data_IF_642017417754
#
_entry.id   IF_642017417754
#
_cell.length_a   1.000
_cell.length_b   1.000
_cell.length_c   1.000
_cell.angle_alpha   90.00
_cell.angle_beta   90.00
_cell.angle_gamma   90.00
#
_symmetry.space_group_name_H-M   'P 1'
#
loop_
_entity.id
_entity.type
_entity.pdbx_description
1 polymer ?
#
# COMPACT_ATOMS: atom_id res chain seq x y z
N UNK A 1 30.88 35.89 8.18
CA UNK A 1 31.23 37.69 7.10
C UNK A 1 30.18 36.49 5.56
N UNK A 2 28.99 36.95 5.30
CA UNK A 2 28.17 36.62 4.40
C UNK A 2 29.13 36.74 2.93
N UNK A 3 29.33 35.91 2.14
CA UNK A 3 29.83 36.35 0.66
C UNK A 3 28.41 36.85 -0.19
N UNK A 4 29.10 38.54 0.15
CA UNK A 4 28.27 39.72 -0.49
C UNK A 4 28.48 39.61 -2.49
N UNK A 5 27.47 38.67 -3.01
CA UNK A 5 27.28 38.66 -4.30
C UNK A 5 26.19 38.96 -4.68
N UNK A 6 25.54 40.44 -4.37
CA UNK A 6 24.61 40.64 -5.30
C UNK A 6 24.51 40.26 -6.55
N UNK A 7 23.54 39.96 -7.02
CA UNK A 7 23.45 39.59 -8.22
C UNK A 7 23.01 40.91 -9.23
N UNK A 8 23.50 41.46 -10.03
CA UNK A 8 23.09 42.81 -10.64
C UNK A 8 22.67 42.61 -11.86
N UNK A 9 21.55 43.02 -12.31
CA UNK A 9 20.88 42.39 -13.77
C UNK A 9 21.23 43.20 -14.67
N UNK A 10 20.92 42.27 -15.88
CA UNK A 10 21.74 43.54 -17.52
C UNK A 10 20.89 44.53 -17.68
N UNK A 11 20.05 44.38 -16.89
CA UNK A 11 19.34 46.25 -17.04
C UNK A 11 19.93 47.04 -16.52
N UNK A 12 20.42 46.74 -14.85
CA UNK A 12 21.13 47.51 -14.16
C UNK A 12 23.00 48.02 -14.86
N UNK A 13 23.16 46.69 -15.71
CA UNK A 13 24.69 46.90 -16.09
C UNK A 13 24.84 47.75 -17.32
N UNK A 14 23.48 47.77 -18.19
CA UNK A 14 23.21 48.81 -19.12
C UNK A 14 23.04 50.43 -18.95
N UNK A 15 22.44 50.17 -17.48
CA UNK A 15 22.57 51.88 -17.09
C UNK A 15 23.74 52.05 -16.40
N UNK A 16 24.37 51.14 -16.25
CA UNK A 16 25.58 51.59 -15.67
C UNK A 16 26.77 52.36 -17.43
N UNK A 17 26.52 51.74 -18.45
CA UNK A 17 27.20 52.08 -19.57
C UNK A 17 26.69 53.80 -19.73
N UNK A 18 25.11 53.55 -19.40
CA UNK A 18 24.67 54.81 -20.14
C UNK A 18 24.81 56.20 -19.26
N UNK A 19 24.82 55.87 -18.28
CA UNK A 19 25.83 57.00 -17.13
C UNK A 19 26.65 57.29 -17.64
N UNK A 20 27.92 56.25 -17.81
CA UNK A 20 29.30 56.34 -17.80
C UNK A 20 30.05 57.97 -18.54
N UNK A 21 28.98 58.02 -19.75
CA UNK A 21 29.51 59.30 -20.36
C UNK A 21 29.29 60.60 -19.67
N UNK A 22 28.20 60.72 -18.29
CA UNK A 22 28.35 62.23 -17.74
C UNK A 22 28.66 61.98 -16.38
N UNK A 23 28.84 61.03 -15.87
CA UNK A 23 29.37 60.59 -14.37
C UNK A 23 30.44 60.09 -13.80
N UNK A 24 31.00 60.17 -13.07
CA UNK A 24 32.45 59.71 -12.60
C UNK A 24 31.77 58.08 -11.86
N UNK A 25 32.81 57.09 -11.60
CA UNK A 25 32.47 55.49 -11.24
C UNK A 25 32.13 55.42 -9.44
N UNK A 26 32.16 56.81 -8.99
CA UNK A 26 31.69 56.84 -7.40
C UNK A 26 29.95 57.33 -7.89
N UNK A 27 29.84 57.85 -8.69
CA UNK A 27 28.46 58.76 -8.70
C UNK A 27 27.82 57.61 -9.53
N UNK A 28 28.10 56.66 -10.53
CA UNK A 28 27.15 55.85 -11.19
C UNK A 28 27.08 54.43 -9.51
N UNK A 29 27.85 54.59 -8.58
CA UNK A 29 27.96 53.39 -7.69
C UNK A 29 26.90 53.52 -6.73
N UNK A 30 26.66 54.83 -6.64
CA UNK A 30 25.60 55.17 -5.94
C UNK A 30 24.37 55.44 -6.70
N UNK A 31 24.30 55.79 -7.68
CA UNK A 31 22.87 56.03 -8.50
C UNK A 31 22.41 53.92 -8.64
N UNK A 32 23.13 53.32 -9.03
CA UNK A 32 22.91 52.00 -9.17
C UNK A 32 22.86 50.81 -8.07
N UNK A 33 23.04 51.17 -7.21
CA UNK A 33 23.07 50.81 -5.66
C UNK A 33 24.76 49.36 -6.14
N UNK A 34 25.33 49.85 -6.31
CA UNK A 34 25.99 48.82 -6.80
C UNK A 34 27.46 49.64 -6.26
N UNK A 35 28.80 48.26 -6.07
CA UNK A 35 30.23 48.51 -5.86
C UNK A 35 31.00 49.39 -6.42
N UNK A 36 31.68 50.17 -5.99
CA UNK A 36 32.58 50.87 -7.46
C UNK A 36 33.13 49.83 -8.66
N UNK A 37 33.92 48.73 -7.70
CA UNK A 37 34.40 47.21 -8.64
C UNK A 37 33.65 46.83 -9.72
N UNK A 38 32.53 47.04 -9.66
CA UNK A 38 31.41 46.16 -10.04
C UNK A 38 31.18 47.38 -11.39
N UNK A 39 31.19 48.91 -11.07
CA UNK A 39 30.78 49.90 -12.17
C UNK A 39 32.32 49.75 -13.04
N UNK A 40 33.44 49.68 -12.73
CA UNK A 40 34.89 49.50 -13.46
C UNK A 40 34.60 48.19 -14.31
N UNK A 41 34.35 46.75 -13.47
CA UNK A 41 34.14 45.47 -14.47
C UNK A 41 33.06 45.51 -15.72
N UNK A 42 32.07 46.53 -15.19
CA UNK A 42 30.93 46.78 -16.24
C UNK A 42 31.38 47.39 -17.58
N UNK A 43 32.22 48.45 -16.89
CA UNK A 43 32.47 49.47 -18.50
C UNK A 43 33.89 48.90 -18.98
N UNK A 44 34.83 48.24 -18.14
CA UNK A 44 35.94 47.49 -18.67
C UNK A 44 35.45 46.39 -20.22
N UNK A 45 34.20 45.44 -19.34
CA UNK A 45 33.71 44.54 -20.33
C UNK A 45 33.14 45.17 -21.34
N UNK A 46 32.21 45.97 -21.63
CA UNK A 46 31.68 47.29 -22.76
C UNK A 46 32.31 47.69 -23.67
N UNK A 47 33.73 48.01 -23.20
CA UNK A 47 34.75 48.94 -23.56
C UNK A 47 35.40 47.76 -25.04
N UNK A 48 35.57 46.53 -24.22
CA UNK A 48 36.04 45.13 -24.65
C UNK A 48 35.67 44.51 -25.39
N UNK A 49 34.03 44.70 -25.85
CA UNK A 49 32.99 43.70 -26.20
C UNK A 49 31.97 43.75 -26.86
N UNK A 50 31.32 45.31 -26.43
CA UNK A 50 30.44 45.67 -26.91
C UNK A 50 29.22 45.87 -25.95
N UNK A 51 29.72 44.44 -25.12
CA UNK A 51 28.37 43.62 -24.35
C UNK A 51 28.42 44.32 -22.75
N UNK A 52 27.44 44.02 -21.97
CA UNK A 52 27.56 44.38 -20.42
C UNK A 52 27.87 42.70 -19.57
N UNK A 53 27.04 41.88 -20.44
CA UNK A 53 27.13 40.43 -20.16
C UNK A 53 28.46 39.46 -20.64
N UNK A 54 29.06 38.86 -20.13
CA UNK A 54 30.16 38.02 -20.13
C UNK A 54 29.51 36.90 -21.28
N UNK A 55 29.47 36.99 -22.41
CA UNK A 55 29.21 35.47 -22.95
C UNK A 55 30.45 34.31 -23.11
N UNK A 56 30.72 33.32 -22.49
CA UNK A 56 32.17 32.57 -22.65
C UNK A 56 31.75 31.88 -24.17
N UNK A 57 33.27 32.07 -24.61
CA UNK A 57 33.22 31.52 -26.10
C UNK A 57 32.99 30.08 -25.89
N UNK A 58 32.74 29.10 -25.33
CA UNK A 58 32.59 27.57 -24.84
C UNK A 58 31.71 27.64 -23.84
N UNK A 59 30.88 26.89 -23.63
CA UNK A 59 29.59 26.18 -22.51
C UNK A 59 31.19 25.93 -21.64
N UNK A 60 30.84 26.79 -20.58
CA UNK A 60 31.36 26.12 -19.06
C UNK A 60 30.93 24.82 -18.84
N UNK A 61 32.34 24.07 -18.33
CA UNK A 61 32.23 22.53 -17.94
C UNK A 61 31.09 22.73 -16.86
N UNK A 62 29.89 21.63 -16.75
CA UNK A 62 28.73 21.50 -16.26
C UNK A 62 29.50 21.47 -14.65
N UNK A 63 28.74 22.28 -13.59
CA UNK A 63 28.99 22.32 -12.46
C UNK A 63 28.62 21.23 -12.02
N UNK A 64 29.23 20.35 -11.50
CA UNK A 64 29.01 18.81 -10.59
C UNK A 64 28.43 19.51 -9.11
N UNK A 65 27.22 18.51 -9.30
CA UNK A 65 26.09 18.85 -7.80
C UNK A 65 26.93 18.73 -7.15
N UNK A 66 26.76 20.01 -5.68
CA UNK A 66 27.49 19.21 -4.39
C UNK A 66 26.68 18.23 -4.17
N UNK A 67 26.88 17.74 -2.47
CA UNK A 67 26.60 17.09 -1.42
C UNK A 67 25.09 17.62 -1.23
N UNK A 68 25.25 18.96 -1.02
CA UNK A 68 24.21 19.81 -0.68
C UNK A 68 22.69 20.10 -1.65
N UNK A 69 23.38 19.98 -3.11
CA UNK A 69 22.72 20.02 -4.45
C UNK A 69 21.87 18.38 -4.50
N UNK A 70 22.23 17.74 -3.92
CA UNK A 70 22.13 15.87 -4.53
C UNK A 70 20.97 16.13 -2.98
N UNK A 71 21.21 16.41 -2.13
CA UNK A 71 20.84 16.92 -0.73
C UNK A 71 19.22 17.42 -0.93
N UNK A 72 19.52 18.69 -1.55
CA UNK A 72 18.57 19.52 -1.57
C UNK A 72 17.36 18.99 -2.93
N UNK A 73 18.08 18.63 -3.86
CA UNK A 73 17.52 18.02 -5.12
C UNK A 73 16.54 16.58 -4.86
N UNK A 74 16.95 15.51 -3.92
CA UNK A 74 16.64 14.80 -3.21
C UNK A 74 15.07 15.46 -2.35
N UNK A 75 15.19 16.41 -1.41
CA UNK A 75 14.37 17.25 -0.98
C UNK A 75 13.75 18.33 -1.28
N UNK A 76 13.51 18.08 -2.38
CA UNK A 76 12.83 18.82 -3.68
C UNK A 76 11.78 18.05 -4.78
N UNK A 77 12.35 16.62 -4.70
CA UNK A 77 11.81 15.87 -5.41
C UNK A 77 10.23 15.31 -4.31
N UNK A 78 9.22 15.69 -5.18
CA UNK A 78 7.99 15.04 -4.50
C UNK A 78 7.95 13.82 -4.48
N UNK A 79 7.27 12.57 -3.01
CA UNK A 79 8.11 11.21 -3.22
C UNK A 79 6.20 10.80 -3.95
N UNK A 80 6.55 9.90 -4.63
CA UNK A 80 5.10 9.60 -5.74
C UNK A 80 4.94 8.40 -5.18
N UNK A 81 3.88 7.85 -4.46
CA UNK A 81 3.63 6.50 -4.12
C UNK A 81 2.18 6.52 -5.14
N UNK A 82 2.26 5.65 -6.27
CA UNK A 82 1.24 5.04 -6.68
C UNK A 82 0.42 3.39 -5.95
N UNK A 83 -0.65 3.65 -5.88
CA UNK A 83 -1.61 2.66 -5.11
C UNK A 83 -2.50 1.77 -5.98
N UNK A 84 -2.98 0.71 -6.23
CA UNK A 84 -3.86 -0.17 -6.94
C UNK A 84 -4.71 -0.73 -5.91
N UNK A 85 -5.89 -1.23 -6.66
CA UNK A 85 -6.90 -1.38 -5.54
C UNK A 85 -7.45 -0.75 -4.46
N UNK A 86 -7.11 0.89 -4.45
CA UNK A 86 -7.84 1.76 -4.01
C UNK A 86 -9.24 2.22 -3.37
N UNK A 87 -9.96 1.35 -4.01
CA UNK A 87 -11.59 1.26 -3.55
C UNK A 87 -11.67 -0.46 -3.82
N UNK A 88 -10.89 -1.28 -3.28
CA UNK A 88 -11.38 -1.97 -2.25
C UNK A 88 -11.08 -1.89 -0.72
N UNK A 89 -10.79 -3.14 -0.23
CA UNK A 89 -11.67 -3.01 1.33
C UNK A 89 -10.44 -2.36 2.20
N UNK A 90 -8.69 -3.32 2.00
CA UNK A 90 -7.93 -3.48 2.15
C UNK A 90 -7.16 -1.92 1.36
N UNK A 91 -7.00 -2.19 0.24
CA UNK A 91 -6.09 -0.87 -0.51
C UNK A 91 -7.06 0.66 0.13
N UNK A 92 -8.37 0.43 0.24
CA UNK A 92 -9.07 2.20 0.10
C UNK A 92 -9.18 2.54 1.83
N UNK A 93 -8.43 1.06 2.62
CA UNK A 93 -8.40 1.73 3.93
C UNK A 93 -6.73 2.13 3.69
N UNK A 94 -6.21 1.43 2.98
CA UNK A 94 -4.50 1.97 3.29
C UNK A 94 -4.73 3.49 2.41
N UNK A 95 -5.47 3.60 1.52
CA UNK A 95 -5.33 5.06 0.70
C UNK A 95 -5.86 6.42 1.86
N UNK A 96 -6.55 5.87 2.40
CA UNK A 96 -7.38 6.86 3.65
C UNK A 96 -6.24 6.73 4.66
N UNK A 97 -5.32 5.70 5.13
CA UNK A 97 -4.38 5.65 6.15
C UNK A 97 -3.01 6.98 5.77
N UNK A 98 -2.70 6.41 4.21
CA UNK A 98 -1.49 7.23 3.41
C UNK A 98 -2.03 8.53 3.73
N UNK A 99 -3.20 9.67 3.10
CA UNK A 99 -3.64 10.71 3.18
C UNK A 99 -3.34 11.41 4.14
N UNK A 100 -3.90 10.43 5.79
CA UNK A 100 -4.18 10.96 7.22
C UNK A 100 -2.57 10.89 7.28
N UNK A 101 -1.14 9.99 6.96
CA UNK A 101 -0.27 9.99 7.81
C UNK A 101 0.93 10.79 7.21
N UNK A 102 0.73 10.97 5.93
CA UNK A 102 1.87 11.73 5.18
C UNK A 102 1.20 12.94 4.52
N UNK A 103 1.66 14.68 4.64
CA UNK A 103 1.29 15.43 4.09
C UNK A 103 1.78 16.04 2.92
N UNK A 104 1.43 16.97 2.41
CA UNK A 104 1.06 17.31 0.97
C UNK A 104 2.83 17.18 0.26
N UNK A 105 4.02 17.18 0.70
CA UNK A 105 5.05 16.33 0.31
C UNK A 105 5.41 15.00 -0.72
N UNK A 106 4.05 14.41 0.13
CA UNK A 106 4.29 12.95 -1.18
C UNK A 106 2.85 12.98 -1.71
N UNK A 107 3.40 12.67 -3.01
CA UNK A 107 2.31 12.63 -4.23
C UNK A 107 1.96 11.39 -4.14
N UNK A 108 0.39 10.96 -3.97
CA UNK A 108 -0.33 9.79 -3.92
C UNK A 108 -1.37 10.10 -5.27
N UNK A 109 -1.13 8.66 -5.90
CA UNK A 109 -2.31 8.37 -7.62
C UNK A 109 -2.39 6.87 -7.33
N UNK A 110 -3.65 7.55 -7.15
CA UNK A 110 -4.73 6.13 -7.10
C UNK A 110 -5.52 5.47 -8.25
N UNK A 111 -4.92 3.98 -8.60
CA UNK A 111 -5.95 3.33 -9.70
C UNK A 111 -7.88 3.02 -9.42
N UNK A 112 -8.55 3.23 -9.89
CA UNK A 112 -9.67 3.32 -9.79
C UNK A 112 -10.16 2.86 -11.70
N UNK A 113 -11.28 2.09 -11.03
CA UNK A 113 -11.59 1.31 -12.36
C UNK A 113 -13.05 2.26 -13.01
N UNK A 114 -13.66 3.36 -12.58
CA UNK A 114 -14.31 4.27 -13.59
C UNK A 114 -14.81 5.53 -12.68
N UNK A 115 -15.09 6.27 -13.38
CA UNK A 115 -15.36 8.13 -13.08
C UNK A 115 -16.18 8.01 -11.93
N UNK A 116 -17.53 7.13 -11.42
CA UNK A 116 -18.23 6.79 -10.23
C UNK A 116 -17.70 6.60 -9.13
N UNK A 117 -16.38 5.89 -9.02
CA UNK A 117 -15.73 5.71 -7.87
C UNK A 117 -14.68 6.56 -8.29
N UNK A 118 -14.03 6.92 -8.90
CA UNK A 118 -12.95 8.49 -8.89
C UNK A 118 -13.44 9.77 -7.88
N UNK A 119 -14.77 9.87 -8.09
CA UNK A 119 -15.84 10.84 -7.19
C UNK A 119 -16.01 10.63 -6.12
N UNK A 120 -15.93 9.14 -5.75
CA UNK A 120 -16.09 9.08 -4.32
C UNK A 120 -14.64 9.35 -3.78
N UNK A 121 -13.39 9.00 -4.18
CA UNK A 121 -12.42 8.99 -3.84
C UNK A 121 -11.71 10.49 -3.64
N UNK A 122 -11.90 11.76 -4.55
CA UNK A 122 -11.76 12.69 -4.84
C UNK A 122 -12.34 13.39 -3.76
N UNK A 123 -13.85 12.99 -3.43
CA UNK A 123 -15.03 13.79 -2.14
C UNK A 123 -14.09 13.82 -1.30
N UNK A 124 -13.75 12.28 -0.71
CA UNK A 124 -13.16 12.36 0.28
C UNK A 124 -11.62 12.28 0.46
N UNK A 125 -10.82 12.66 -0.24
CA UNK A 125 -9.50 12.81 -0.67
C UNK A 125 -8.83 13.63 -1.73
N UNK A 126 -9.32 15.47 -1.49
CA UNK A 126 -9.20 16.15 -2.39
C UNK A 126 -7.75 16.09 -3.15
N UNK A 127 -6.64 15.79 -2.67
CA UNK A 127 -5.27 15.90 -2.89
C UNK A 127 -4.90 14.32 -3.66
N UNK A 128 -5.91 13.65 -3.77
CA UNK A 128 -4.97 12.12 -4.50
C UNK A 128 -5.15 12.63 -5.92
N UNK A 129 -3.97 12.10 -6.32
CA UNK A 129 -4.40 11.95 -7.31
C UNK A 129 -5.12 10.59 -8.48
N UNK A 130 -5.52 10.59 -9.48
CA UNK A 130 -6.87 9.46 -9.68
C UNK A 130 -6.08 9.10 -11.37
N UNK A 131 -6.04 7.96 -11.61
CA UNK A 131 -6.14 7.36 -12.86
C UNK A 131 -6.66 6.56 -12.96
N UNK A 132 -7.60 6.24 -14.03
CA UNK A 132 -9.01 5.50 -14.72
C UNK A 132 -8.10 4.44 -15.31
N UNK A 133 -8.50 3.04 -14.84
CA UNK A 133 -8.17 1.92 -15.39
C UNK A 133 -8.37 0.52 -14.39
N UNK A 134 -8.25 -0.57 -14.47
CA UNK A 134 -8.47 -1.88 -13.96
C UNK A 134 -6.99 -2.61 -14.42
N UNK A 135 -7.02 -3.82 -13.78
CA UNK A 135 -6.29 -4.25 -13.55
C UNK A 135 -5.76 -4.95 -14.92
N UNK A 136 -6.37 -4.74 -15.59
CA UNK A 136 -6.48 -5.27 -17.15
C UNK A 136 -5.49 -3.90 -17.96
N UNK A 137 -5.26 -2.75 -17.58
CA UNK A 137 -5.11 -1.50 -17.93
C UNK A 137 -3.67 -1.55 -18.26
N UNK A 138 -2.81 -2.29 -18.34
CA UNK A 138 -1.10 -2.47 -18.56
C UNK A 138 -0.59 -1.38 -18.76
N UNK A 139 -0.98 -0.64 -19.93
CA UNK A 139 -0.18 0.22 -20.51
C UNK A 139 -0.34 1.60 -19.22
N UNK A 140 -1.18 1.56 -18.32
CA UNK A 140 -1.66 2.64 -17.69
C UNK A 140 -0.93 2.22 -16.16
N UNK A 141 -0.96 0.97 -16.28
CA UNK A 141 -0.40 0.46 -14.94
C UNK A 141 1.78 0.65 -14.80
N UNK A 142 1.81 0.26 -16.23
CA UNK A 142 3.33 0.66 -16.29
C UNK A 142 4.08 1.67 -16.33
N UNK A 143 2.98 2.78 -16.65
CA UNK A 143 3.94 4.24 -16.65
C UNK A 143 3.85 4.93 -15.70
N UNK A 144 2.69 4.58 -14.68
CA UNK A 144 2.56 4.77 -13.29
C UNK A 144 3.38 4.21 -11.83
N UNK A 145 3.99 3.27 -12.54
CA UNK A 145 4.95 2.25 -11.70
C UNK A 145 6.17 2.78 -12.11
N UNK A 146 6.69 3.54 -13.69
CA UNK A 146 7.69 3.99 -13.61
C UNK A 146 8.07 5.17 -13.07
N UNK A 147 6.63 5.87 -13.42
CA UNK A 147 6.97 7.54 -12.77
C UNK A 147 7.32 6.96 -10.88
N UNK A 148 6.41 6.00 -10.70
CA UNK A 148 6.44 6.35 -8.72
C UNK A 148 7.73 5.54 -8.16
N UNK A 149 7.96 6.44 -7.12
CA UNK A 149 9.22 5.81 -5.77
C UNK A 149 8.56 4.76 -5.10
N UNK A 150 7.21 4.33 -4.91
CA UNK A 150 7.17 3.41 -3.90
C UNK A 150 5.55 2.81 -4.63
N UNK A 151 5.15 1.68 -5.07
CA UNK A 151 4.26 1.23 -5.56
C UNK A 151 3.22 0.19 -4.28
N UNK A 152 2.25 0.71 -4.38
CA UNK A 152 1.46 -0.61 -3.28
C UNK A 152 0.75 -1.33 -3.96
N UNK A 153 0.65 -2.12 -4.13
CA UNK A 153 -0.14 -3.48 -5.01
C UNK A 153 -1.07 -4.15 -3.60
N UNK A 154 -2.33 -3.98 -3.97
CA UNK A 154 -3.35 -4.89 -2.91
C UNK A 154 -4.09 -5.77 -3.89
N UNK A 155 -3.76 -6.71 -5.03
CA UNK A 155 -4.46 -7.75 -5.18
C UNK A 155 -3.42 -8.40 -5.61
N UNK A 156 -3.50 -9.62 -4.81
CA UNK A 156 -3.12 -10.92 -4.40
C UNK A 156 -2.88 -11.99 -5.75
N UNK A 157 -3.80 -12.19 -6.72
CA UNK A 157 -3.56 -13.72 -7.51
C UNK A 157 -3.73 -13.29 -8.97
N UNK A 158 -3.72 -12.05 -9.32
CA UNK A 158 -3.40 -11.43 -10.46
C UNK A 158 -2.11 -11.14 -11.10
N UNK A 159 -1.74 -12.12 -11.99
CA UNK A 159 -0.31 -12.31 -12.58
C UNK A 159 -0.51 -10.73 -13.69
N UNK A 160 -1.40 -10.42 -14.39
CA UNK A 160 -0.87 -8.86 -15.24
C UNK A 160 -1.00 -7.76 -14.60
N UNK A 161 -1.66 -7.45 -13.77
CA UNK A 161 -0.72 -6.03 -12.92
C UNK A 161 0.38 -5.93 -12.39
N UNK A 162 0.41 -7.24 -11.50
CA UNK A 162 1.68 -7.53 -10.93
C UNK A 162 2.89 -7.57 -12.22
N UNK A 163 2.99 -7.80 -13.54
CA UNK A 163 3.79 -8.06 -14.15
C UNK A 163 4.18 -6.66 -14.87
N UNK A 164 2.63 -5.85 -15.19
CA UNK A 164 3.12 -4.19 -15.56
C UNK A 164 3.72 -3.29 -14.51
N UNK A 165 3.40 -3.76 -13.09
CA UNK A 165 4.41 -3.05 -12.04
C UNK A 165 5.55 -3.44 -12.34
N UNK A 166 6.08 -4.92 -12.38
CA UNK A 166 7.50 -4.98 -12.60
C UNK A 166 8.19 -4.23 -13.42
N UNK A 167 7.20 -4.59 -14.95
CA UNK A 167 8.06 -3.63 -15.81
C UNK A 167 9.00 -2.22 -16.13
N UNK A 168 7.37 -1.47 -15.48
CA UNK A 168 7.34 -0.09 -14.98
C UNK A 168 8.27 0.28 -14.41
N UNK A 169 8.44 -0.28 -12.90
CA UNK A 169 9.48 -0.23 -12.03
C UNK A 169 11.17 -0.58 -12.21
N UNK A 170 11.06 -1.60 -13.28
CA UNK A 170 12.53 -1.61 -14.00
C UNK A 170 13.11 -0.56 -14.60
N UNK A 171 12.23 -0.31 -15.57
CA UNK A 171 12.37 1.18 -16.07
C UNK A 171 12.70 2.38 -15.81
N UNK A 172 12.60 2.92 -14.17
CA UNK A 172 13.28 3.80 -13.37
C UNK A 172 14.59 3.53 -13.40
N UNK A 173 15.44 4.91 -13.25
CA UNK A 173 16.95 4.67 -13.39
C UNK A 173 17.32 4.37 -11.72
N UNK A 174 16.29 5.66 -10.73
CA UNK A 174 16.19 5.32 -9.20
C UNK A 174 15.97 4.08 -8.57
N UNK A 175 16.23 3.72 -7.45
CA UNK A 175 15.74 2.84 -6.73
C UNK A 175 14.12 2.46 -6.61
N UNK A 176 13.41 1.69 -5.91
CA UNK A 176 11.95 2.23 -6.08
C UNK A 176 11.69 0.77 -5.15
N UNK A 177 10.42 1.17 -4.48
CA UNK A 177 9.96 0.18 -3.65
C UNK A 177 8.37 -0.83 -4.37
N UNK A 178 7.97 -1.89 -3.55
CA UNK A 178 7.10 -2.30 -4.35
C UNK A 178 6.52 -2.98 -2.60
N UNK A 179 5.36 -2.98 -2.12
CA UNK A 179 4.46 -3.41 -0.87
C UNK A 179 3.19 -4.42 -1.76
N UNK A 180 3.62 -5.33 -1.81
CA UNK A 180 2.46 -6.37 -2.48
C UNK A 180 1.54 -7.04 -1.30
N UNK A 181 0.38 -6.78 -1.33
CA UNK A 181 -0.70 -7.93 -0.68
C UNK A 181 -0.97 -9.24 -1.46
N UNK A 182 -0.05 -10.23 -0.57
CA UNK A 182 -0.66 -11.71 -0.31
C UNK A 182 -1.24 -11.78 0.32
N UNK A 183 -1.84 -13.40 1.20
CA UNK A 183 -2.48 -13.70 2.26
C UNK A 183 -2.46 -14.72 3.17
N UNK A 184 -2.50 -14.66 4.01
CA UNK A 184 -2.31 -16.55 4.81
C UNK A 184 -2.56 -17.62 4.16
N UNK A 185 -3.34 -17.52 2.85
CA UNK A 185 -3.92 -18.72 2.16
C UNK A 185 -2.68 -19.72 1.71
N UNK A 186 -1.52 -18.69 1.70
CA UNK A 186 -0.37 -19.25 1.41
C UNK A 186 0.35 -20.70 2.20
N UNK A 187 -0.24 -20.23 3.27
CA UNK A 187 0.43 -21.37 4.59
C UNK A 187 -0.84 -22.41 5.01
N UNK A 188 -1.88 -22.22 4.34
CA UNK A 188 -2.71 -22.96 5.43
C UNK A 188 -2.98 -24.49 4.60
N UNK A 189 -3.55 -24.91 5.28
CA UNK A 189 -3.13 -26.34 5.80
C UNK A 189 -5.37 -27.22 4.72
N UNK A 190 -4.39 -27.16 3.41
CA UNK A 190 -5.52 -27.63 2.78
C UNK A 190 -6.24 -28.94 2.47
N UNK A 191 -5.07 -29.61 2.97
CA UNK A 191 -5.66 -31.29 3.07
C UNK A 191 -6.83 -31.25 3.44
N UNK A 192 -7.39 -32.38 2.54
CA UNK A 192 -9.22 -32.55 2.82
C UNK A 192 -9.25 -32.92 4.30
N UNK A 193 -8.37 -34.05 4.65
CA UNK A 193 -8.53 -34.65 5.80
C UNK A 193 -8.16 -33.82 7.33
N UNK A 194 -7.41 -32.37 7.32
CA UNK A 194 -7.39 -31.79 8.16
C UNK A 194 -8.25 -30.84 8.45
N UNK A 195 -9.63 -30.69 7.47
CA UNK A 195 -10.25 -29.46 7.82
C UNK A 195 -11.39 -29.86 8.76
N UNK A 196 -11.38 -28.81 10.30
CA UNK A 196 -11.70 -28.76 10.72
C UNK A 196 -11.37 -29.52 12.38
N UNK A 197 -10.33 -29.90 12.13
CA UNK A 197 -9.16 -30.75 13.02
C UNK A 197 -7.74 -29.67 13.39
N UNK A 198 -7.57 -29.72 14.65
CA UNK A 198 -6.53 -29.10 15.28
C UNK A 198 -5.01 -28.70 14.82
N UNK A 199 -4.90 -27.50 14.42
CA UNK A 199 -3.45 -27.34 13.99
C UNK A 199 -2.37 -28.20 14.57
N UNK A 200 -1.70 -28.45 13.34
CA UNK A 200 0.31 -29.08 14.01
C UNK A 200 1.37 -28.06 13.72
N UNK A 201 0.86 -27.28 13.30
CA UNK A 201 2.38 -26.30 12.86
C UNK A 201 1.26 -24.66 12.80
N UNK A 202 1.99 -23.42 13.42
CA UNK A 202 2.56 -22.47 13.32
C UNK A 202 3.14 -22.31 12.87
N UNK A 203 3.53 -20.78 12.03
CA UNK A 203 4.56 -20.55 11.20
C UNK A 203 4.93 -18.82 11.54
N UNK A 204 6.16 -19.29 11.36
CA UNK A 204 6.54 -17.47 11.85
C UNK A 204 7.23 -17.12 9.93
N UNK A 205 7.28 -15.53 9.96
CA UNK A 205 7.33 -15.03 8.85
C UNK A 205 9.16 -14.72 9.19
N UNK A 206 9.68 -14.47 10.22
CA UNK A 206 11.09 -15.01 10.63
C UNK A 206 12.22 -16.61 10.59
N UNK A 207 11.35 -17.26 11.54
CA UNK A 207 11.71 -18.29 11.94
C UNK A 207 11.61 -19.53 10.76
N UNK A 208 10.39 -19.57 9.76
CA UNK A 208 9.84 -20.21 8.55
C UNK A 208 10.29 -19.70 7.72
N UNK A 209 11.13 -18.67 7.48
CA UNK A 209 10.91 -18.10 6.03
C UNK A 209 11.45 -18.33 4.67
N UNK A 210 12.57 -19.51 5.27
CA UNK A 210 13.38 -20.24 3.91
C UNK A 210 11.77 -21.19 3.41
N UNK A 211 11.36 -21.97 4.33
CA UNK A 211 10.37 -22.79 4.00
C UNK A 211 9.29 -21.95 3.16
N UNK A 212 8.86 -21.03 3.68
CA UNK A 212 8.00 -20.27 3.04
C UNK A 212 8.25 -20.80 1.70
N UNK A 213 9.46 -19.42 1.72
CA UNK A 213 9.84 -18.75 0.23
C UNK A 213 10.09 -20.55 -1.03
N UNK A 214 10.33 -21.56 -0.41
CA UNK A 214 10.78 -22.66 -0.74
C UNK A 214 9.34 -23.26 -1.23
N UNK A 215 7.96 -23.34 -1.29
CA UNK A 215 7.04 -23.06 -1.24
C UNK A 215 6.62 -23.40 -2.77
N UNK A 216 6.25 -24.76 -3.66
CA UNK A 216 6.02 -24.97 -4.97
C UNK A 216 4.16 -24.47 -4.88
N UNK A 217 3.92 -23.98 -6.48
CA UNK A 217 2.58 -23.33 -6.63
C UNK A 217 1.47 -24.33 -5.93
N UNK A 218 1.50 -25.74 -6.19
CA UNK A 218 0.30 -27.10 -5.72
C UNK A 218 0.09 -26.70 -4.44
N UNK A 219 -0.74 -26.23 -4.22
CA UNK A 219 -1.51 -26.50 -3.00
C UNK A 219 -1.21 -24.96 -2.12
N UNK A 220 -0.64 -24.05 -2.57
CA UNK A 220 -0.52 -22.79 -1.79
C UNK A 220 -1.21 -21.92 -2.89
N UNK A 221 -2.21 -20.81 -2.00
CA UNK A 221 -2.31 -19.86 -2.48
C UNK A 221 -1.82 -18.82 -2.82
N UNK A 222 -2.17 -18.21 -3.75
CA UNK A 222 -1.46 -16.69 -3.75
C UNK A 222 0.21 -17.09 -4.45
N UNK A 223 0.58 -17.97 -4.40
CA UNK A 223 2.14 -18.23 -4.55
C UNK A 223 2.61 -17.76 -5.98
N UNK A 224 2.17 -18.43 -6.70
CA UNK A 224 2.05 -18.16 -7.88
C UNK A 224 2.51 -16.45 -8.48
N UNK A 225 1.74 -15.22 -7.33
CA UNK A 225 2.25 -14.44 -7.67
C UNK A 225 3.43 -13.95 -6.80
N UNK A 226 3.34 -14.57 -5.77
CA UNK A 226 4.33 -13.91 -4.58
C UNK A 226 5.55 -14.37 -5.33
N UNK A 227 6.09 -15.41 -5.88
CA UNK A 227 7.21 -16.29 -6.58
C UNK A 227 7.95 -15.13 -7.16
N UNK A 228 7.24 -14.64 -8.35
CA UNK A 228 7.63 -13.43 -9.08
C UNK A 228 8.45 -12.30 -8.56
N UNK A 229 8.22 -11.93 -7.24
CA UNK A 229 8.34 -10.99 -6.09
C UNK A 229 9.23 -11.23 -5.10
N UNK A 230 9.57 -12.87 -5.33
CA UNK A 230 10.37 -12.51 -3.72
C UNK A 230 12.29 -13.08 -4.42
N UNK A 231 12.31 -13.00 -5.86
CA UNK A 231 13.52 -12.86 -6.17
C UNK A 231 13.85 -11.58 -6.56
N UNK A 232 12.96 -10.66 -6.82
CA UNK A 232 13.13 -9.73 -7.49
C UNK A 232 14.41 -8.44 -7.18
N UNK A 233 14.21 -8.26 -5.87
CA UNK A 233 15.49 -7.21 -4.89
C UNK A 233 16.98 -7.77 -5.58
N UNK A 234 16.99 -9.18 -5.49
CA UNK A 234 18.05 -9.62 -5.62
C UNK A 234 18.80 -9.89 -7.01
N UNK A 235 17.55 -10.09 -8.20
CA UNK A 235 17.74 -9.98 -9.66
C UNK A 235 17.92 -8.59 -10.13
N UNK A 236 17.70 -7.32 -9.58
CA UNK A 236 17.53 -6.34 -9.76
C UNK A 236 18.66 -5.53 -8.89
N UNK A 237 19.24 -5.95 -8.16
CA UNK A 237 20.36 -5.79 -7.50
C UNK A 237 20.11 -4.68 -6.41
N UNK A 238 18.93 -4.84 -5.33
CA UNK A 238 18.25 -4.00 -4.78
C UNK A 238 17.87 -2.79 -5.46
N UNK A 239 17.91 -2.81 -7.19
CA UNK A 239 17.27 -1.05 -7.40
C UNK A 239 15.49 -1.78 -7.71
N UNK A 240 15.14 -2.72 -7.07
CA UNK A 240 13.57 -2.82 -6.38
C UNK A 240 13.53 -3.37 -5.52
N UNK A 241 13.39 -2.90 -4.67
CA UNK A 241 12.83 -3.30 -3.14
C UNK A 241 11.19 -3.92 -2.50
N UNK A 242 11.38 -5.36 -2.39
CA UNK A 242 10.17 -5.75 -2.17
C UNK A 242 9.80 -6.21 -0.73
N UNK A 243 8.55 -6.00 -0.23
CA UNK A 243 7.75 -6.56 0.87
C UNK A 243 6.49 -7.03 0.46
N UNK A 244 6.67 -8.25 1.16
CA UNK A 244 5.08 -9.00 0.80
C UNK A 244 4.50 -9.04 1.91
N UNK A 245 3.23 -8.59 2.18
CA UNK A 245 2.61 -8.32 3.31
C UNK A 245 1.42 -9.62 3.69
N UNK A 246 1.64 -10.61 4.01
CA UNK A 246 0.14 -11.36 3.82
C UNK A 246 -0.48 -11.62 5.30
N UNK A 247 -2.02 -10.58 5.20
CA UNK A 247 -2.80 -10.41 5.71
C UNK A 247 -3.45 -11.87 6.00
N UNK A 248 -4.12 -12.40 7.80
CA UNK A 248 -4.72 -13.49 7.59
C UNK A 248 -6.30 -12.69 7.43
N UNK A 249 -6.89 -13.96 8.14
CA UNK A 249 -8.26 -13.51 7.69
C UNK A 249 -8.63 -11.48 8.90
N UNK A 250 -9.76 -11.37 8.47
CA UNK A 250 -9.41 -10.00 8.81
C UNK A 250 -10.59 -9.44 9.16
N UNK A 251 -10.89 -8.54 9.97
CA UNK A 251 -12.25 -7.97 10.58
C UNK A 251 -12.35 -6.82 10.96
N UNK A 252 -13.07 -6.41 10.60
CA UNK A 252 -13.37 -4.59 11.53
C UNK A 252 -14.11 -3.84 9.94
N UNK A 253 -14.54 -2.89 10.37
CA UNK A 253 -14.86 -1.74 9.16
C UNK A 253 -13.83 -0.96 8.48
N UNK A 254 -13.69 -1.25 7.23
CA UNK A 254 -12.95 -0.67 6.33
C UNK A 254 -13.26 1.19 6.71
N UNK A 255 -12.12 1.99 6.23
CA UNK A 255 -12.27 3.56 6.53
C UNK A 255 -12.63 3.89 4.75
N UNK A 256 -11.99 3.07 4.14
CA UNK A 256 -12.11 3.48 2.21
C UNK A 256 -13.45 3.67 1.78
N UNK A 257 -13.42 4.39 0.70
CA UNK A 257 -14.66 5.37 0.19
C UNK A 257 -15.62 4.12 -0.65
N UNK A 258 -15.01 2.99 -1.14
CA UNK A 258 -15.57 1.87 -1.85
C UNK A 258 -15.74 0.71 -0.99
N UNK A 259 -15.41 -0.60 -0.93
CA UNK A 259 -15.75 -1.83 -0.19
C UNK A 259 -15.07 -1.16 1.39
N UNK A 260 -16.04 -1.65 2.35
CA UNK A 260 -15.91 -1.53 3.45
C UNK A 260 -15.98 -2.43 4.46
N UNK A 261 -16.25 -3.86 3.60
CA UNK A 261 -16.78 -5.56 4.43
C UNK A 261 -15.35 -5.92 4.05
N UNK A 262 -14.94 -6.56 5.36
CA UNK A 262 -13.99 -8.08 4.88
C UNK A 262 -14.80 -9.35 4.31
N UNK A 263 -14.23 -10.55 3.92
CA UNK A 263 -14.99 -11.75 3.87
C UNK A 263 -15.60 -12.49 4.90
N UNK A 264 -15.15 -12.94 6.10
CA UNK A 264 -15.49 -13.72 6.84
C UNK A 264 -17.02 -13.61 7.34
N UNK A 265 -17.28 -12.28 7.90
CA UNK A 265 -18.63 -12.12 8.88
C UNK A 265 -19.33 -12.11 7.85
N UNK A 266 -19.65 -11.29 6.54
CA UNK A 266 -20.63 -11.22 5.29
C UNK A 266 -20.80 -12.64 4.74
N UNK A 267 -19.78 -13.41 4.45
CA UNK A 267 -20.19 -14.98 4.13
C UNK A 267 -20.89 -15.58 4.72
N UNK A 268 -20.60 -15.65 6.33
CA UNK A 268 -21.10 -16.20 6.58
C UNK A 268 -22.50 -15.97 7.64
N UNK A 269 -22.86 -14.68 7.47
CA UNK A 269 -24.00 -14.00 7.06
C UNK A 269 -24.95 -14.50 6.00
N UNK A 270 -24.42 -14.34 4.98
CA UNK A 270 -24.86 -14.47 3.73
C UNK A 270 -25.34 -16.37 3.71
N UNK A 271 -24.69 -16.96 4.18
CA UNK A 271 -24.70 -18.47 4.28
C UNK A 271 -26.17 -19.17 4.84
N UNK A 272 -26.27 -18.27 6.44
CA UNK A 272 -26.62 -18.22 7.44
C UNK A 272 -28.59 -17.65 7.51
N UNK A 273 -28.27 -16.43 6.35
CA UNK A 273 -28.91 -15.93 6.20
C UNK A 273 -30.04 -16.79 4.93
N UNK A 274 -29.62 -17.30 4.22
CA UNK A 274 -30.37 -18.13 3.55
C UNK A 274 -31.09 -19.70 3.83
N UNK A 275 -30.60 -19.81 5.15
CA UNK A 275 -31.11 -21.14 5.71
C UNK A 275 -31.38 -21.18 7.16
N UNK A 276 -31.80 -20.26 7.57
CA UNK A 276 -31.50 -19.91 9.29
C UNK A 276 -32.18 -20.63 10.10
N UNK A 277 -32.44 -22.03 9.68
CA UNK A 277 -32.94 -23.08 10.34
C UNK A 277 -32.03 -23.81 10.40
N UNK A 278 -30.60 -24.10 9.67
CA UNK A 278 -29.51 -24.64 9.68
C UNK A 278 -28.70 -24.62 10.66
N UNK A 279 -29.12 -23.24 11.46
CA UNK A 279 -28.16 -22.90 12.71
C UNK A 279 -26.89 -22.60 12.06
N UNK A 280 -26.34 -21.92 13.46
CA UNK A 280 -24.16 -21.57 12.72
C UNK A 280 -23.85 -22.82 12.89
N UNK A 281 -22.98 -22.83 12.30
CA UNK A 281 -22.06 -23.84 11.62
C UNK A 281 -20.23 -23.76 12.11
N UNK A 282 -19.79 -25.25 12.00
CA UNK A 282 -18.63 -25.13 12.01
C UNK A 282 -18.46 -26.36 11.14
N UNK A 283 -17.09 -26.87 10.56
CA UNK A 283 -16.42 -27.82 9.47
C UNK A 283 -15.97 -28.66 10.62
N UNK A 284 -16.33 -30.00 10.64
CA UNK A 284 -15.86 -31.11 11.03
C UNK A 284 -15.86 -30.91 13.00
N UNK A 285 -14.58 -31.27 13.34
CA UNK A 285 -14.83 -30.95 14.72
C UNK A 285 -14.42 -29.41 15.52
N UNK A 286 -14.66 -28.64 14.79
CA UNK A 286 -14.42 -27.77 14.76
C UNK A 286 -13.23 -27.04 15.31
N UNK A 287 -12.19 -27.54 15.22
CA UNK A 287 -10.83 -27.40 16.13
C UNK A 287 -9.85 -26.62 15.71
N UNK A 288 -10.16 -26.58 13.84
CA UNK A 288 -8.99 -25.89 13.26
C UNK A 288 -9.29 -24.18 13.86
N UNK A 289 -7.80 -23.94 13.74
CA UNK A 289 -7.69 -22.13 14.04
C UNK A 289 -7.24 -21.75 13.10
N UNK A 290 -7.43 -20.41 12.72
CA UNK A 290 -7.32 -19.59 12.20
C UNK A 290 -6.34 -18.00 12.37
N UNK A 291 -5.38 -17.50 12.20
CA UNK A 291 -5.15 -16.28 12.34
C UNK A 291 -5.96 -15.02 12.50
N UNK A 292 -6.22 -13.78 13.15
CA UNK A 292 -7.10 -12.66 12.88
C UNK A 292 -6.29 -11.23 12.78
N UNK A 293 -6.78 -10.19 12.31
CA UNK A 293 -6.27 -9.46 12.30
C UNK A 293 -7.32 -8.45 11.91
N UNK A 294 -7.64 -6.83 12.61
CA UNK A 294 -8.46 -5.82 12.73
C UNK A 294 -7.82 -5.38 11.57
N UNK A 295 -8.48 -4.60 10.54
CA UNK A 295 -8.23 -4.05 9.30
C UNK A 295 -7.42 -2.57 9.75
N UNK A 296 -7.29 -2.12 11.12
CA UNK A 296 -6.43 -0.70 11.43
C UNK A 296 -5.06 -1.79 11.40
N UNK A 297 -4.92 -2.63 12.50
CA UNK A 297 -3.87 -3.42 12.32
C UNK A 297 -2.74 -3.49 11.08
N UNK A 298 -3.90 -4.04 10.15
CA UNK A 298 -3.34 -4.35 8.95
C UNK A 298 -2.65 -3.73 8.16
N UNK A 299 -3.58 -2.10 8.27
CA UNK A 299 -3.06 -0.81 7.23
C UNK A 299 -1.98 -0.37 8.43
N UNK A 300 -1.56 0.10 9.34
CA UNK A 300 -0.39 0.04 10.09
C UNK A 300 0.60 -0.55 9.59
N UNK A 301 0.64 -1.90 9.53
CA UNK A 301 1.72 -2.63 8.60
C UNK A 301 2.14 -1.83 7.63
N UNK A 302 1.52 -1.62 6.50
CA UNK A 302 1.26 -1.29 5.08
C UNK A 302 2.28 0.65 5.34
N UNK A 303 1.81 1.30 6.69
CA UNK A 303 2.30 2.48 6.65
C UNK A 303 3.24 2.94 7.56
N UNK A 304 3.89 1.33 8.47
CA UNK A 304 5.04 1.67 8.30
C UNK A 304 5.95 1.25 7.36
N UNK A 305 5.50 0.44 6.40
CA UNK A 305 7.00 -0.03 5.14
C UNK A 305 6.46 1.28 4.49
N UNK A 306 5.46 1.73 4.07
CA UNK A 306 5.34 3.14 3.46
C UNK A 306 6.25 4.10 4.28
N UNK A 307 6.49 4.55 5.35
CA UNK A 307 7.26 5.34 5.95
C UNK A 307 8.91 4.91 6.28
N UNK A 308 8.86 3.51 5.87
CA UNK A 308 10.06 3.08 5.81
C UNK A 308 10.37 3.13 4.76
N UNK A 309 10.04 2.99 3.37
CA UNK A 309 10.63 3.28 2.30
C UNK A 309 10.41 4.91 1.53
N UNK A 310 9.66 5.46 1.88
CA UNK A 310 10.17 7.44 2.38
C UNK A 310 11.16 7.65 2.54
N UNK A 311 11.73 6.86 3.47
CA UNK A 311 13.14 7.20 4.24
C UNK A 311 14.03 6.29 3.61
N UNK A 312 14.08 5.78 2.43
CA UNK A 312 14.96 5.14 1.73
C UNK A 312 15.58 3.42 2.13
N UNK A 313 13.96 2.89 2.66
CA UNK A 313 14.37 1.27 3.39
C UNK A 313 13.94 1.33 5.06
N UNK A 314 14.21 2.47 5.66
CA UNK A 314 14.44 2.57 6.68
C UNK A 314 14.77 1.26 7.82
N UNK A 315 13.98 1.16 8.95
CA UNK A 315 14.43 -0.03 9.70
C UNK A 315 14.02 -1.46 9.18
N UNK A 316 12.89 -1.40 8.11
CA UNK A 316 12.31 -2.26 7.45
C UNK A 316 13.09 -3.45 6.36
N UNK A 317 13.10 -4.68 6.48
CA UNK A 317 13.52 -5.93 6.24
C UNK A 317 12.82 -5.49 5.01
N UNK A 318 13.32 -5.76 3.98
CA UNK A 318 13.37 -6.10 2.23
C UNK A 318 13.77 -7.03 1.06
N UNK A 319 13.43 -7.35 0.20
CA UNK A 319 13.34 -8.08 -0.41
C UNK A 319 13.54 -9.46 -0.21
N UNK A 320 14.79 -10.09 -0.08
CA UNK A 320 14.49 -11.72 0.76
C UNK A 320 13.91 -11.74 1.81
N UNK A 321 14.43 -10.83 3.26
CA UNK A 321 13.71 -10.71 4.12
C UNK A 321 12.32 -10.07 4.22
N UNK A 322 11.93 -9.61 2.79
CA UNK A 322 10.86 -8.32 3.06
C UNK A 322 9.25 -9.62 2.79
N UNK A 323 9.21 -9.98 4.14
CA UNK A 323 8.21 -11.17 3.95
C UNK A 323 7.00 -10.72 5.38
N UNK A 324 6.04 -10.22 5.01
CA UNK A 324 5.33 -9.78 6.95
C UNK A 324 3.75 -10.13 6.67
N UNK A 325 3.55 -11.20 8.09
CA UNK A 325 2.62 -11.31 8.51
C UNK A 325 2.34 -10.23 9.14
N UNK A 326 0.99 -10.76 9.54
CA UNK A 326 -0.02 -9.22 10.23
C UNK A 326 -0.95 -9.59 10.89
N UNK A 327 -0.46 -10.52 12.04
CA UNK A 327 -1.75 -11.34 12.32
C UNK A 327 -1.54 -10.88 13.89
N UNK A 328 -2.92 -10.46 15.07
CA UNK A 328 -2.60 -10.10 16.09
C UNK A 328 -3.32 -11.22 17.18
N UNK A 329 -4.15 -11.98 16.33
CA UNK A 329 -5.15 -12.67 17.21
C UNK A 329 -5.60 -14.38 16.75
N UNK A 330 -6.45 -14.78 17.23
CA UNK A 330 -7.05 -16.36 16.99
C UNK A 330 -8.01 -16.44 16.54
N UNK A 331 -8.66 -17.12 15.45
CA UNK A 331 -10.23 -17.24 15.26
C UNK A 331 -10.54 -18.77 16.00
N UNK A 332 -11.46 -18.96 16.80
CA UNK A 332 -11.91 -20.74 17.69
C UNK A 332 -13.59 -20.39 16.84
N UNK A 333 -13.59 -21.40 15.13
CA UNK A 333 -14.72 -21.23 15.09
C UNK A 333 -16.24 -21.60 15.80
N UNK A 334 -16.04 -22.37 16.94
CA UNK A 334 -17.41 -22.84 17.75
C UNK A 334 -17.63 -21.11 18.03
N UNK A 335 -16.56 -20.25 18.69
CA UNK A 335 -16.78 -19.43 19.56
C UNK A 335 -17.82 -18.45 18.75
N UNK A 336 -16.92 -18.04 17.52
CA UNK A 336 -17.12 -17.56 16.78
C UNK A 336 -18.57 -17.50 16.00
N UNK A 337 -19.50 -18.95 15.98
CA UNK A 337 -20.60 -19.10 15.76
C UNK A 337 -21.03 -18.93 16.38
N UNK A 338 -21.43 -19.45 17.65
CA UNK A 338 -22.10 -18.85 18.87
C UNK A 338 -22.21 -17.42 19.24
N UNK A 339 -21.59 -16.55 19.10
CA UNK A 339 -21.48 -15.26 19.61
C UNK A 339 -21.78 -14.64 18.04
N UNK A 340 -21.99 -15.07 16.80
CA UNK A 340 -22.47 -14.69 15.94
C UNK A 340 -23.97 -14.68 15.72
N UNK A 341 -24.33 -16.07 16.20
CA UNK A 341 -25.95 -16.41 16.14
C UNK A 341 -26.73 -16.06 17.36
N UNK A 342 -26.25 -15.56 18.47
CA UNK A 342 -27.08 -15.01 19.70
C UNK A 342 -26.99 -13.20 19.13
N UNK A 343 -25.73 -12.84 18.55
CA UNK A 343 -25.64 -11.38 17.95
C UNK A 343 -26.64 -11.10 17.11
N UNK A 344 -26.90 -12.07 16.10
CA UNK A 344 -28.12 -11.79 15.09
C UNK A 344 -29.32 -12.07 15.49
N UNK A 345 -29.64 -13.11 17.13
CA UNK A 345 -30.64 -13.43 17.20
C UNK A 345 -31.61 -12.05 17.78
N UNK A 346 -30.65 -11.35 18.39
CA UNK A 346 -30.64 -10.13 19.75
C UNK A 346 -30.94 -8.99 19.31
N UNK A 347 -30.46 -9.03 17.91
CA UNK A 347 -30.49 -7.64 16.49
C UNK A 347 -31.27 -8.07 15.78
N UNK A 348 -32.35 -9.05 15.81
CA UNK A 348 -33.62 -9.46 15.18
C UNK A 348 -33.10 -9.69 13.30
N UNK A 349 -31.79 -9.91 13.58
CA UNK A 349 -31.21 -10.30 11.65
C UNK A 349 -31.24 -12.03 11.30
N UNK A 350 -31.62 -12.87 12.41
CA UNK A 350 -31.87 -13.90 12.48
C UNK A 350 -33.21 -13.95 13.14
N UNK A 351 -34.01 -15.61 12.83
CA UNK A 351 -35.19 -15.51 13.38
C UNK A 351 -35.18 -16.56 14.84
N UNK A 352 -36.26 -15.85 16.21
CA UNK A 352 -36.09 -16.62 17.02
C UNK A 352 -35.31 -17.77 17.32
N UNK A 353 -36.21 -18.77 16.21
CA UNK A 353 -36.02 -19.63 15.50
C UNK A 353 -34.69 -20.81 15.47
N UNK A 354 -33.93 -19.52 14.77
CA UNK A 354 -32.40 -20.10 14.97
C UNK A 354 -32.08 -21.02 15.43
N UNK A 355 -31.54 -22.43 15.68
CA UNK A 355 -30.58 -23.12 16.48
C UNK A 355 -29.74 -22.48 17.63
N UNK A 356 -29.33 -22.63 18.45
CA UNK A 356 -28.59 -21.94 19.68
C UNK A 356 -27.68 -22.52 19.20
N UNK A 357 -27.62 -24.17 19.59
CA UNK A 357 -26.55 -25.29 19.54
C UNK A 357 -25.85 -25.05 17.94
N UNK A 358 -24.38 -24.98 18.32
CA UNK A 358 -23.54 -24.80 16.67
C UNK A 358 -23.80 -26.35 15.95
N UNK A 359 -23.69 -26.11 14.79
CA UNK A 359 -23.51 -27.64 14.13
C UNK A 359 -22.65 -27.62 13.21
N UNK A 360 -22.45 -29.03 13.28
CA UNK A 360 -20.98 -29.73 12.57
C UNK A 360 -21.33 -29.82 11.37
N UNK A 361 -20.67 -29.33 9.98
CA UNK A 361 -20.85 -29.54 8.92
C UNK A 361 -19.32 -30.38 8.28
N UNK A 362 -19.52 -31.11 7.35
CA UNK A 362 -18.56 -32.02 6.75
C UNK A 362 -18.12 -31.35 5.60
N UNK A 363 -17.37 -31.10 5.68
CA UNK A 363 -16.15 -30.33 4.11
C UNK A 363 -16.97 -30.58 2.58
N UNK A 364 -17.22 -31.78 2.17
CA UNK A 364 -18.07 -32.03 1.43
C UNK A 364 -19.40 -31.24 1.16
N UNK A 365 -19.93 -31.04 2.29
CA UNK A 365 -21.58 -30.28 2.57
C UNK A 365 -20.97 -28.38 1.73
N UNK A 366 -19.82 -28.26 2.14
CA UNK A 366 -19.39 -26.84 1.45
C UNK A 366 -18.06 -26.44 0.72
N UNK A 367 -18.31 -28.06 0.25
CA UNK A 367 -17.47 -28.03 -0.88
C UNK A 367 -17.87 -27.04 -2.41
N UNK A 368 -19.04 -26.86 -2.64
CA UNK A 368 -19.79 -26.78 -3.27
C UNK A 368 -20.31 -24.62 -3.25
N UNK A 369 -20.09 -24.59 -2.17
CA UNK A 369 -19.84 -23.28 -1.83
C UNK A 369 -18.36 -22.23 -1.67
N UNK A 370 -18.46 -20.90 -2.21
CA UNK A 370 -17.88 -20.34 -2.98
C UNK A 370 -17.00 -20.69 -4.07
N UNK A 371 -17.46 -21.46 -4.99
CA UNK A 371 -16.72 -21.75 -5.84
C UNK A 371 -15.79 -23.18 -6.17
N UNK A 372 -15.96 -24.07 -4.44
CA UNK A 372 -14.83 -24.76 -4.36
C UNK A 372 -14.12 -24.26 -3.19
N UNK A 373 -14.30 -23.62 -2.64
CA UNK A 373 -13.51 -22.94 -1.28
C UNK A 373 -14.07 -22.51 -0.26
N UNK A 374 -15.67 -22.79 -0.07
CA UNK A 374 -16.20 -23.00 1.59
C UNK A 374 -15.44 -24.22 2.42
N UNK A 375 -15.35 -25.17 2.44
CA UNK A 375 -14.68 -26.28 3.18
C UNK A 375 -13.21 -25.33 3.75
N UNK A 376 -12.48 -24.91 2.96
CA UNK A 376 -11.15 -23.65 3.09
C UNK A 376 -11.67 -22.60 3.41
N UNK A 377 -12.55 -22.12 3.62
CA UNK A 377 -13.35 -20.80 4.62
C UNK A 377 -13.32 -21.15 5.67
N UNK A 378 -14.19 -21.96 5.98
CA UNK A 378 -14.09 -22.19 7.89
C UNK A 378 -13.63 -23.45 8.18
N UNK A 379 -12.99 -24.44 7.55
CA UNK A 379 -12.26 -25.71 7.99
C UNK A 379 -11.23 -25.50 7.76
N UNK A 380 -10.19 -24.88 7.04
CA UNK A 380 -8.49 -24.74 7.35
C UNK A 380 -7.92 -24.16 8.33
N UNK A 381 -6.54 -24.50 8.95
CA UNK A 381 -6.07 -24.51 9.59
C UNK A 381 -4.93 -23.29 8.59
N UNK A 382 -4.51 -22.12 9.52
CA UNK A 382 -3.68 -20.84 8.66
C UNK A 382 -3.34 -19.98 9.73
N UNK A 383 -2.34 -20.85 10.48
CA UNK A 383 -1.25 -19.65 11.69
C UNK A 383 -0.36 -19.47 11.99
N UNK A 384 -0.33 -17.76 11.66
CA UNK A 384 0.90 -16.93 11.19
C UNK A 384 1.17 -16.31 12.99
N UNK A 385 2.17 -15.99 12.59
CA UNK A 385 2.84 -15.08 13.95
C UNK A 385 4.06 -14.09 12.67
N UNK A 386 3.54 -12.35 13.07
CA UNK A 386 4.12 -11.52 12.73
C UNK A 386 5.11 -10.87 13.50
N UNK A 387 6.25 -12.21 13.26
CA UNK A 387 7.39 -12.08 14.38
C UNK A 387 8.15 -10.66 13.70
N UNK A 388 8.77 -10.79 12.62
CA UNK A 388 9.04 -9.83 11.68
C UNK A 388 8.64 -8.13 11.98
N UNK A 389 7.22 -8.06 11.88
CA UNK A 389 6.69 -6.45 12.11
C UNK A 389 6.81 -6.24 13.43
N UNK A 390 6.81 -7.09 14.79
CA UNK A 390 7.04 -6.98 16.11
C UNK A 390 8.42 -6.15 16.28
N UNK A 391 9.43 -7.39 15.52
CA UNK A 391 10.90 -6.66 15.55
C UNK A 391 11.25 -5.82 15.08
N UNK A 392 11.22 -5.77 13.62
CA UNK A 392 11.34 -3.99 12.81
C UNK A 392 10.99 -3.03 13.43
N UNK A 393 9.49 -3.19 13.68
CA UNK A 393 9.06 -1.80 13.68
C UNK A 393 8.73 -1.55 15.65
N UNK A 394 8.78 -2.86 16.13
CA UNK A 394 7.94 -2.54 17.49
C UNK A 394 6.40 -2.66 17.78
N UNK A 395 5.77 -3.24 16.26
CA UNK A 395 4.70 -3.30 15.94
C UNK A 395 3.49 -4.30 16.90
N UNK A 396 2.63 -3.95 17.72
CA UNK A 396 1.43 -4.87 18.48
C UNK A 396 0.13 -3.97 18.29
N UNK A 397 -0.63 -4.24 18.01
CA UNK A 397 -2.02 -4.39 18.10
C UNK A 397 -2.92 -3.37 19.12
N UNK A 398 -3.50 -2.41 18.66
CA UNK A 398 -3.88 -1.62 19.69
C UNK A 398 -5.82 -1.40 19.03
N UNK A 399 -5.98 -2.43 18.21
CA UNK A 399 -6.97 -2.33 17.81
C UNK A 399 -8.27 -2.89 18.68
N UNK A 400 -9.78 -2.95 18.83
CA UNK A 400 -10.40 -4.01 19.24
C UNK A 400 -10.44 -5.24 19.19
N UNK A 401 -11.04 -5.98 19.64
CA UNK A 401 -11.01 -7.36 19.43
C UNK A 401 -11.88 -7.58 18.48
N UNK A 402 -12.42 -8.95 18.06
CA UNK A 402 -13.44 -9.41 17.06
C UNK A 402 -14.51 -9.44 17.59
N UNK A 403 -14.51 -9.62 18.88
CA UNK A 403 -15.78 -9.84 19.90
C UNK A 403 -16.67 -8.33 19.86
N UNK A 404 -15.87 -7.16 20.33
CA UNK A 404 -16.08 -6.15 20.34
C UNK A 404 -16.63 -5.18 18.95
N UNK A 405 -16.06 -5.52 18.10
CA UNK A 405 -16.49 -5.22 16.60
C UNK A 405 -17.49 -6.08 15.80
N UNK A 406 -17.64 -7.23 15.92
CA UNK A 406 -18.11 -8.43 15.68
C UNK A 406 -20.39 -7.96 15.43
N UNK A 407 -20.84 -7.44 16.17
CA UNK A 407 -21.90 -6.42 16.05
C UNK A 407 -21.76 -5.56 14.85
N UNK A 408 -21.22 -4.37 14.67
CA UNK A 408 -20.74 -3.61 13.87
C UNK A 408 -20.39 -4.48 12.32
N UNK A 409 -19.34 -5.58 12.76
CA UNK A 409 -19.51 -6.42 11.23
C UNK A 409 -20.63 -7.01 10.57
N UNK A 410 -21.66 -7.62 11.41
CA UNK A 410 -22.55 -7.72 10.71
C UNK A 410 -23.83 -6.84 10.63
N UNK A 411 -23.79 -5.46 11.51
CA UNK A 411 -25.05 -4.99 10.89
C UNK A 411 -24.27 -3.87 9.77
N UNK A 412 -23.09 -3.86 9.19
CA UNK A 412 -22.55 -4.06 7.64
C UNK A 412 -23.01 -5.08 6.47
N UNK A 413 -23.00 -6.34 7.38
CA UNK A 413 -23.24 -7.40 6.39
C UNK A 413 -24.89 -7.66 6.35
N UNK A 414 -25.59 -7.22 7.61
CA UNK A 414 -26.82 -7.60 7.06
C UNK A 414 -27.77 -6.58 6.39
N UNK A 415 -27.14 -5.00 6.71
CA UNK A 415 -28.20 -3.77 5.91
C UNK A 415 -27.76 -3.70 4.21
N UNK A 416 -26.07 -4.29 4.05
CA UNK A 416 -25.97 -3.57 2.86
C UNK A 416 -26.09 -5.82 2.31
N UNK A 417 -27.38 -5.94 1.24
CA UNK A 417 -27.48 -6.71 0.25
C UNK A 417 -26.12 -6.22 -0.38
N UNK A 418 -24.84 -8.08 -0.82
CA UNK A 418 -23.88 -8.18 -1.36
C UNK A 418 -24.44 -8.29 -2.94
N UNK A 419 -24.66 -6.73 -3.57
CA UNK A 419 -24.70 -6.69 -4.94
C UNK A 419 -23.51 -7.15 -5.91
N UNK A 420 -22.87 -7.48 -5.09
CA UNK A 420 -21.30 -8.55 -6.07
C UNK A 420 -21.15 -9.49 -5.51
N UNK A 421 -21.35 -10.15 -4.39
CA UNK A 421 -20.92 -11.61 -4.06
C UNK A 421 -21.66 -12.64 -4.95
N UNK A 422 -22.90 -12.46 -5.76
CA UNK A 422 -23.37 -13.42 -6.57
C UNK A 422 -22.81 -13.98 -7.88
N UNK A 423 -21.56 -13.04 -7.80
CA UNK A 423 -20.49 -13.00 -9.08
C UNK A 423 -20.03 -14.36 -9.00
N UNK A 424 -19.60 -15.00 -7.63
CA UNK A 424 -18.79 -16.34 -7.74
C UNK A 424 -19.59 -18.00 -8.05
N UNK A 425 -21.10 -17.43 -8.20
CA UNK A 425 -22.35 -18.84 -9.21
C UNK A 425 -22.44 -18.87 -9.96
N UNK A 426 -21.17 -18.13 -10.80
CA UNK A 426 -21.33 -18.07 -12.28
C UNK A 426 -20.04 -18.09 -12.63
N UNK A 427 -19.32 -18.92 -12.97
CA UNK A 427 -17.73 -19.47 -14.16
C UNK A 427 -17.00 -19.95 -13.28
#
# INVERSE_FOLDING_TARGET
>A
MPGNRTHVSRERKEQIVELSDRYTTSEIADICEVAPRTVTRVLGLWRKSGDVVKVPDEPGRPRGLTGLDLELHTSNMSQKIFITGATGYIGGSILHGLVQKFPENVEITALVRNQEKAAKVIAAHPHVKIAIGDFTSTEVIEKLAEESNIVIHTESDNLVPITAIIAGLSQRAAASFLIHTSGTALIADIAPASYGEAPTKEWSDVADIDTIRAFPDEGHLHRHVDKLILPLAAQTNNKIRTAIVCPPDIYGVGTGTGNTQSFLVPLYAEVLGAAPAAGGFVVGRGENIKSLSHIRDVVEVYLLLAGAALQDGGTADWGADGFYFTATSRLVFPEFARAFVATAKRRGWLPPTTPDAVQSRSPEELKGLLGGLGAYMWGSNAISNADRAKKVFGWESKSPSWQETLEEDMEAAFKEARTDSLKWRSS
#
